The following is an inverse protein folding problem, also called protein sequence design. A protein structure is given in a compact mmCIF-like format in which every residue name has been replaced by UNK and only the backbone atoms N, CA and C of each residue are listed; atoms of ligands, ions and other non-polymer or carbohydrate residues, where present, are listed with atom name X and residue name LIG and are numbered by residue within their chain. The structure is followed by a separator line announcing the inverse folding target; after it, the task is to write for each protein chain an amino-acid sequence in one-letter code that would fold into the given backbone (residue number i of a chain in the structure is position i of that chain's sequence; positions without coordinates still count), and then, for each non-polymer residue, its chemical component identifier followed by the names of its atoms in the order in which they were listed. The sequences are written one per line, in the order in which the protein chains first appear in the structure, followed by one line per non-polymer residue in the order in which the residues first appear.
data_IF_560281962981
#
_entry.id   IF_560281962981
#
_cell.length_a   1.000
_cell.length_b   1.000
_cell.length_c   1.000
_cell.angle_alpha   90.00
_cell.angle_beta   90.00
_cell.angle_gamma   90.00
#
_symmetry.space_group_name_H-M   'P 1'
#
loop_
_entity.id
_entity.type
_entity.pdbx_description
1 polymer ?
#
# COMPACT_ATOMS: atom_id res chain seq x y z
N UNK A 1 -6.48 2.11 7.09
CA UNK A 1 -6.87 3.40 7.72
C UNK A 1 -7.01 4.71 6.95
N UNK A 2 -8.03 5.54 7.68
CA UNK A 2 -8.16 6.78 6.81
C UNK A 2 -7.79 7.67 8.19
N UNK A 3 -6.46 9.17 7.87
CA UNK A 3 -5.92 9.95 8.86
C UNK A 3 -6.66 11.64 8.50
N UNK A 4 -7.30 12.00 9.39
CA UNK A 4 -8.08 13.19 9.58
C UNK A 4 -7.50 14.06 10.64
N UNK A 5 -7.00 14.86 10.32
CA UNK A 5 -6.34 16.46 11.27
C UNK A 5 -7.79 17.45 11.39
N UNK A 6 -8.59 17.48 12.34
CA UNK A 6 -9.86 18.45 12.75
C UNK A 6 -9.38 19.53 13.59
N UNK A 7 -9.85 20.57 12.88
CA UNK A 7 -9.40 21.62 13.13
C UNK A 7 -9.48 22.25 14.61
N UNK A 8 -8.42 23.02 15.55
CA UNK A 8 -8.47 23.23 16.57
C UNK A 8 -8.82 25.00 16.79
N UNK A 9 -8.92 25.58 18.05
CA UNK A 9 -9.33 26.62 17.91
C UNK A 9 -7.42 27.67 17.53
N UNK A 10 -7.42 28.59 17.80
CA UNK A 10 -6.01 29.50 17.89
C UNK A 10 -5.18 29.10 18.81
N UNK A 11 -3.99 28.60 18.92
CA UNK A 11 -2.87 28.24 19.69
C UNK A 11 -3.46 26.79 20.31
N UNK A 12 -4.20 26.15 19.89
CA UNK A 12 -4.34 24.51 20.07
C UNK A 12 -3.92 24.21 18.65
N UNK A 13 -3.10 22.76 19.38
CA UNK A 13 -3.04 21.50 18.80
C UNK A 13 -4.32 20.85 17.59
N UNK A 14 -4.33 20.84 16.39
CA UNK A 14 -4.68 20.07 15.69
C UNK A 14 -5.11 18.51 16.55
N UNK A 15 -6.84 18.11 16.34
CA UNK A 15 -6.79 16.94 16.41
C UNK A 15 -6.37 15.66 15.70
N UNK A 16 -5.80 14.98 16.08
CA UNK A 16 -5.45 13.85 14.54
C UNK A 16 -6.65 12.78 15.03
N UNK A 17 -7.59 11.98 13.87
CA UNK A 17 -8.81 11.39 13.95
C UNK A 17 -8.26 9.98 13.07
N UNK A 18 -7.79 9.02 13.28
CA UNK A 18 -7.49 7.70 13.12
C UNK A 18 -8.75 6.65 12.71
N UNK A 19 -9.51 6.59 11.55
CA UNK A 19 -10.57 5.88 11.23
C UNK A 19 -10.20 4.50 10.16
N UNK A 20 -10.60 3.15 10.68
CA UNK A 20 -10.67 1.96 9.71
C UNK A 20 -11.33 2.59 8.71
N UNK A 21 -10.19 1.98 7.34
CA UNK A 21 -11.78 2.20 6.28
C UNK A 21 -12.19 0.95 6.18
N UNK A 22 -13.06 1.36 5.71
CA UNK A 22 -14.56 0.40 5.34
C UNK A 22 -14.26 -0.22 3.92
N UNK A 23 -13.70 -1.72 4.11
CA UNK A 23 -13.66 -2.37 2.87
C UNK A 23 -14.98 -3.67 2.52
N UNK A 24 -16.14 -2.96 2.64
CA UNK A 24 -17.19 -3.32 2.47
C UNK A 24 -18.25 -2.54 1.41
N UNK A 25 -17.35 -1.27 1.31
CA UNK A 25 -18.63 -0.78 0.14
C UNK A 25 -18.67 -1.41 -1.46
N UNK A 26 -19.79 -1.70 -1.56
CA UNK A 26 -20.02 -2.01 -2.79
C UNK A 26 -19.43 -1.39 -3.90
N UNK A 27 -19.79 0.52 -4.15
CA UNK A 27 -19.77 1.41 -4.81
C UNK A 27 -17.98 1.03 -5.15
N UNK A 28 -17.19 1.18 -4.10
CA UNK A 28 -15.88 1.05 -4.25
C UNK A 28 -15.24 -0.17 -4.67
N UNK A 29 -16.10 -0.96 -4.48
CA UNK A 29 -15.69 -2.38 -5.23
C UNK A 29 -15.97 -2.58 -6.71
N UNK A 30 -16.94 -1.77 -6.85
CA UNK A 30 -17.52 -1.53 -8.46
C UNK A 30 -16.55 -0.93 -8.85
N UNK A 31 -15.84 0.10 -8.70
CA UNK A 31 -15.05 0.74 -9.25
C UNK A 31 -13.70 0.40 -9.68
N UNK A 32 -13.25 -0.38 -8.53
CA UNK A 32 -12.01 -1.27 -8.43
C UNK A 32 -12.38 -2.40 -9.43
N UNK A 33 -13.43 -3.21 -9.75
CA UNK A 33 -13.26 -4.43 -10.65
C UNK A 33 -13.11 -3.57 -12.19
N UNK A 34 -13.93 -2.42 -12.12
CA UNK A 34 -14.04 -1.51 -13.33
C UNK A 34 -12.93 -1.25 -13.71
N UNK A 35 -12.07 -0.61 -12.63
CA UNK A 35 -10.69 -0.16 -12.90
C UNK A 35 -9.75 -1.08 -13.27
N UNK A 36 -9.90 -2.73 -12.67
CA UNK A 36 -8.89 -3.91 -13.14
C UNK A 36 -9.38 -4.14 -14.72
N UNK A 37 -10.64 -4.38 -15.28
CA UNK A 37 -11.25 -4.71 -16.24
C UNK A 37 -10.23 -3.65 -17.37
N UNK A 38 -10.60 -2.17 -17.23
CA UNK A 38 -9.75 -1.24 -18.30
C UNK A 38 -8.65 -1.54 -18.49
N UNK A 39 -7.65 -1.41 -17.37
CA UNK A 39 -6.56 -2.29 -17.25
C UNK A 39 -5.67 -3.26 -17.83
N UNK A 40 -6.83 -4.28 -17.86
CA UNK A 40 -6.42 -5.58 -18.30
C UNK A 40 -6.92 -5.75 -19.61
N UNK A 41 -8.01 -5.14 -19.74
CA UNK A 41 -8.45 -5.09 -21.63
C UNK A 41 -7.20 -3.91 -22.46
N UNK A 42 -7.06 -2.98 -21.73
CA UNK A 42 -6.38 -1.98 -22.69
C UNK A 42 -4.90 -2.18 -22.56
N UNK A 43 -4.39 -3.31 -21.51
CA UNK A 43 -3.10 -4.38 -21.75
C UNK A 43 -3.41 -5.25 -22.75
N UNK A 44 -4.47 -6.26 -22.90
CA UNK A 44 -4.75 -6.78 -24.17
C UNK A 44 -4.34 -6.46 -25.42
N UNK A 45 -5.00 -5.07 -25.69
CA UNK A 45 -4.90 -4.46 -26.56
C UNK A 45 -3.53 -4.29 -27.12
N UNK A 46 -2.51 -3.83 -26.38
CA UNK A 46 -1.68 -3.57 -26.69
C UNK A 46 -0.70 -4.89 -27.21
N UNK A 47 -0.63 -6.15 -26.17
CA UNK A 47 -0.27 -7.46 -26.38
C UNK A 47 -0.62 -7.80 -27.70
N UNK A 48 -1.81 -7.59 -28.40
CA UNK A 48 -2.51 -8.45 -29.55
C UNK A 48 -1.78 -7.83 -30.53
N UNK A 49 -1.50 -6.14 -30.80
CA UNK A 49 -0.54 -6.02 -31.49
C UNK A 49 1.03 -5.57 -31.62
N UNK A 50 1.66 -6.61 -30.71
CA UNK A 50 2.62 -6.79 -30.28
C UNK A 50 3.64 -5.25 -30.36
N UNK A 51 2.79 -4.30 -29.10
CA UNK A 51 3.50 -3.26 -28.48
C UNK A 51 3.73 -3.22 -27.09
N UNK A 52 4.66 -2.67 -26.81
CA UNK A 52 5.20 -3.41 -25.43
C UNK A 52 4.48 -1.54 -24.64
N UNK A 53 4.34 -2.09 -23.22
CA UNK A 53 3.58 -1.36 -22.50
C UNK A 53 4.15 -1.44 -20.64
N UNK A 54 3.67 -0.88 -19.64
CA UNK A 54 4.50 -0.52 -18.60
C UNK A 54 3.09 -1.70 -18.19
N UNK A 55 3.55 -2.83 -17.58
CA UNK A 55 2.87 -4.05 -17.12
C UNK A 55 3.06 -3.98 -15.97
N UNK A 56 2.74 -4.09 -14.86
CA UNK A 56 2.65 -5.15 -13.42
C UNK A 56 2.11 -6.91 -13.73
N UNK A 57 3.12 -7.29 -13.08
CA UNK A 57 2.53 -8.66 -13.27
C UNK A 57 2.97 -9.45 -11.24
N UNK A 58 2.03 -10.62 -11.14
CA UNK A 58 2.30 -11.23 -10.02
C UNK A 58 2.61 -12.60 -9.99
N UNK A 59 3.55 -12.77 -9.21
CA UNK A 59 3.97 -14.56 -10.10
C UNK A 59 4.97 -14.73 -8.48
N UNK A 60 4.64 -15.91 -7.81
CA UNK A 60 5.41 -16.37 -6.51
C UNK A 60 4.97 -15.39 -5.82
N UNK A 61 4.05 -14.42 -5.43
CA UNK A 61 3.76 -13.25 -4.74
C UNK A 61 4.40 -12.46 -4.42
N UNK A 62 5.34 -12.17 -5.29
CA UNK A 62 6.30 -10.56 -5.64
C UNK A 62 5.80 -10.19 -6.86
N UNK A 63 5.95 -9.01 -7.14
CA UNK A 63 5.05 -7.74 -7.81
C UNK A 63 6.13 -7.33 -8.11
N UNK A 64 6.21 -7.08 -10.63
CA UNK A 64 7.07 -6.77 -10.64
C UNK A 64 6.68 -6.00 -11.67
N UNK A 65 7.53 -4.99 -12.53
CA UNK A 65 7.14 -4.07 -13.98
C UNK A 65 7.72 -4.82 -14.66
N UNK A 66 7.12 -4.98 -15.99
CA UNK A 66 7.65 -6.04 -16.94
C UNK A 66 6.99 -4.88 -18.15
N UNK A 67 7.86 -4.83 -19.20
CA UNK A 67 7.79 -4.66 -21.00
C UNK A 67 6.20 -5.23 -21.87
N UNK A 68 6.04 -6.57 -21.24
CA UNK A 68 5.63 -7.35 -21.90
C UNK A 68 4.42 -7.41 -21.03
N UNK A 69 3.16 -8.30 -21.30
CA UNK A 69 2.20 -8.67 -20.77
C UNK A 69 2.55 -10.14 -20.37
N UNK A 70 1.97 -10.53 -18.69
CA UNK A 70 1.87 -11.28 -17.98
C UNK A 70 1.36 -11.94 -16.71
N UNK A 71 0.97 -12.56 -16.57
CA UNK A 71 -0.10 -12.42 -15.27
C UNK A 71 0.30 -12.12 -14.13
N UNK A 72 -1.06 -11.75 -13.36
CA UNK A 72 -1.38 -11.02 -12.19
C UNK A 72 -1.70 -11.93 -11.22
N UNK A 73 -1.26 -12.60 -10.60
CA UNK A 73 -2.01 -13.85 -9.68
C UNK A 73 -2.88 -13.75 -8.77
N UNK A 74 -2.38 -12.50 -8.21
CA UNK A 74 -3.25 -12.04 -7.29
C UNK A 74 -4.50 -10.79 -7.19
N UNK A 75 -4.44 -10.38 -8.89
CA UNK A 75 -5.90 -10.50 -9.59
C UNK A 75 -6.58 -11.29 -10.08
N UNK A 76 -6.21 -12.37 -10.80
CA UNK A 76 -7.19 -13.32 -11.38
C UNK A 76 -6.82 -12.38 -12.71
N UNK A 77 -5.99 -11.94 -13.18
CA UNK A 77 -6.27 -11.54 -14.72
C UNK A 77 -5.16 -11.88 -15.69
N UNK A 78 -5.00 -12.27 -17.00
CA UNK A 78 -3.81 -12.54 -17.80
C UNK A 78 -2.76 -11.74 -17.91
N UNK A 79 -3.04 -10.40 -18.05
CA UNK A 79 -2.51 -9.24 -18.33
C UNK A 79 -2.86 -8.21 -16.93
N UNK A 80 -1.91 -6.94 -16.65
CA UNK A 80 -2.59 -6.09 -16.12
C UNK A 80 -1.62 -5.06 -16.34
N UNK A 81 -1.63 -3.57 -17.19
CA UNK A 81 -1.11 -2.57 -16.83
C UNK A 81 -1.59 -1.48 -16.19
N UNK A 82 -1.13 -0.67 -15.47
CA UNK A 82 -1.99 1.04 -15.28
C UNK A 82 -2.16 1.81 -15.95
N UNK A 83 -3.23 2.15 -16.06
CA UNK A 83 -3.60 3.09 -17.68
C UNK A 83 -5.09 4.17 -17.31
N UNK A 84 -5.46 3.93 -16.05
CA UNK A 84 -6.68 4.27 -15.76
C UNK A 84 -6.56 5.66 -15.04
N UNK A 85 -5.66 6.17 -14.63
CA UNK A 85 -4.90 7.58 -13.52
C UNK A 85 -3.94 8.33 -14.30
N UNK A 86 -4.11 8.69 -15.32
CA UNK A 86 -2.88 9.66 -15.82
C UNK A 86 -2.52 10.36 -15.63
N UNK A 87 -3.39 10.91 -15.09
CA UNK A 87 -3.13 12.64 -14.08
C UNK A 87 -2.32 12.23 -12.76
N UNK A 88 -2.22 11.25 -12.18
CA UNK A 88 -1.65 11.14 -11.06
C UNK A 88 -0.30 9.69 -11.09
N UNK A 89 -0.18 9.09 -11.60
CA UNK A 89 0.39 8.05 -12.46
C UNK A 89 1.34 8.36 -13.52
N UNK A 90 2.56 8.56 -13.96
CA UNK A 90 3.06 9.36 -14.72
C UNK A 90 2.89 8.24 -16.29
N UNK A 91 3.34 6.62 -15.53
CA UNK A 91 3.50 5.35 -16.45
C UNK A 91 1.67 4.90 -17.01
N UNK A 92 0.87 5.48 -16.13
CA UNK A 92 -0.75 5.33 -16.78
C UNK A 92 -0.71 6.66 -18.20
N UNK A 93 0.28 7.11 -18.38
CA UNK A 93 0.44 8.24 -19.46
C UNK A 93 1.08 7.34 -20.06
N UNK A 94 1.94 7.04 -19.83
CA UNK A 94 2.65 6.21 -21.06
C UNK A 94 1.99 5.27 -21.75
N UNK A 95 1.10 4.32 -21.02
CA UNK A 95 0.59 3.53 -21.46
C UNK A 95 -0.22 3.69 -22.45
N UNK A 96 -1.35 5.09 -21.67
CA UNK A 96 -2.29 5.90 -22.61
C UNK A 96 -1.75 6.30 -23.67
N UNK A 97 -0.68 6.60 -24.16
CA UNK A 97 0.00 7.18 -25.16
C UNK A 97 0.65 6.30 -26.47
N UNK A 98 0.63 4.85 -26.03
CA UNK A 98 0.45 3.27 -27.14
C UNK A 98 -0.45 3.42 -27.43
N UNK A 99 -1.27 2.80 -26.08
CA UNK A 99 -2.81 2.72 -26.63
C UNK A 99 -3.62 3.39 -27.59
N UNK A 100 -3.15 4.77 -27.65
CA UNK A 100 -3.90 6.04 -28.63
C UNK A 100 -3.16 5.57 -30.33
N UNK A 101 -1.90 5.61 -29.91
CA UNK A 101 -1.17 5.40 -30.91
C UNK A 101 -1.20 4.31 -31.85
N UNK A 102 -1.66 2.73 -30.91
CA UNK A 102 -1.98 1.39 -31.70
C UNK A 102 -4.00 1.78 -31.86
N UNK A 103 -4.63 2.58 -31.60
CA UNK A 103 -6.26 2.54 -31.95
C UNK A 103 -6.48 3.53 -33.24
N UNK A 104 -5.09 4.44 -33.39
CA UNK A 104 -4.71 5.27 -34.72
C UNK A 104 -4.01 4.68 -36.01
N UNK A 105 -3.58 3.74 -35.63
CA UNK A 105 -2.63 2.95 -36.55
C UNK A 105 -1.76 3.76 -37.04
N UNK A 106 -1.09 4.69 -35.86
CA UNK A 106 0.13 5.23 -35.98
C UNK A 106 1.25 4.83 -35.35
N UNK A 107 2.80 5.04 -35.70
CA UNK A 107 3.37 4.07 -34.79
C UNK A 107 3.51 4.67 -33.62
N UNK A 108 3.50 3.52 -32.88
CA UNK A 108 3.79 3.64 -31.11
C UNK A 108 4.83 4.47 -30.62
N UNK A 109 4.80 5.43 -29.74
CA UNK A 109 6.30 6.14 -29.48
C UNK A 109 7.20 5.16 -28.86
N UNK A 110 6.96 4.03 -28.51
CA UNK A 110 8.01 3.51 -27.83
C UNK A 110 8.24 2.17 -28.64
N UNK A 111 9.29 1.50 -29.07
CA UNK A 111 9.56 0.06 -29.58
C UNK A 111 9.70 -0.96 -28.67
N UNK A 112 9.75 -2.21 -29.02
CA UNK A 112 10.24 -3.39 -28.60
C UNK A 112 11.63 -2.89 -27.93
N UNK A 113 12.04 -3.28 -27.02
CA UNK A 113 13.26 -3.15 -25.71
C UNK A 113 14.00 -2.06 -26.10
N UNK A 114 12.88 -0.68 -26.41
CA UNK A 114 13.25 0.67 -26.21
C UNK A 114 13.93 0.50 -24.82
N UNK A 115 14.99 1.79 -25.42
CA UNK A 115 15.99 1.82 -23.83
C UNK A 115 15.03 3.21 -22.91
N UNK A 116 14.59 4.08 -23.62
CA UNK A 116 13.88 4.93 -22.98
C UNK A 116 13.05 4.19 -22.17
N UNK A 117 12.09 3.66 -22.88
CA UNK A 117 10.95 2.97 -21.92
C UNK A 117 11.43 2.55 -20.89
N UNK A 118 12.58 1.74 -20.69
CA UNK A 118 13.45 0.98 -19.68
C UNK A 118 13.55 1.68 -18.64
N UNK A 119 14.54 2.72 -19.27
CA UNK A 119 14.81 4.10 -18.27
C UNK A 119 13.85 4.41 -17.36
N UNK A 120 12.64 4.78 -17.83
CA UNK A 120 11.21 5.22 -17.88
C UNK A 120 10.31 4.32 -16.37
N UNK A 121 10.83 3.18 -16.98
CA UNK A 121 10.42 2.17 -15.74
C UNK A 121 11.40 1.89 -14.35
N UNK A 122 12.90 2.33 -14.67
CA UNK A 122 13.48 2.46 -13.95
C UNK A 122 13.17 3.63 -12.83
N UNK A 123 13.21 4.72 -13.28
CA UNK A 123 13.07 5.80 -12.69
C UNK A 123 11.52 5.94 -12.06
N UNK A 124 10.70 5.09 -12.41
CA UNK A 124 9.09 5.45 -11.96
C UNK A 124 9.35 4.08 -10.96
N UNK A 125 10.43 3.28 -10.88
CA UNK A 125 9.88 2.43 -9.42
C UNK A 125 10.85 2.84 -8.51
N UNK A 126 12.35 3.94 -8.80
CA UNK A 126 12.35 4.60 -7.52
C UNK A 126 12.02 5.55 -7.17
N UNK A 127 10.88 6.26 -7.45
CA UNK A 127 10.06 7.34 -7.26
C UNK A 127 9.31 6.85 -6.46
N UNK A 128 8.31 5.42 -7.16
CA UNK A 128 7.43 5.05 -6.19
C UNK A 128 7.97 4.34 -4.95
N UNK A 129 8.85 3.97 -4.83
CA UNK A 129 9.35 3.41 -3.55
C UNK A 129 9.58 4.59 -3.28
N UNK A 130 10.43 5.14 -3.10
CA UNK A 130 10.74 6.72 -2.54
C UNK A 130 9.66 7.39 -1.58
N UNK A 131 8.42 7.31 -2.41
CA UNK A 131 6.75 8.12 -2.05
C UNK A 131 6.48 7.14 -1.09
N UNK A 132 6.62 5.83 -1.22
CA UNK A 132 6.07 4.59 -0.36
C UNK A 132 7.00 4.50 0.90
N UNK A 133 7.92 5.07 0.95
CA UNK A 133 8.98 5.49 2.65
C UNK A 133 8.85 6.80 3.21
N UNK A 134 8.28 7.38 2.23
CA UNK A 134 7.56 8.82 2.99
C UNK A 134 6.42 8.52 3.40
N UNK A 135 5.56 7.65 2.77
CA UNK A 135 4.19 8.13 2.88
C UNK A 135 4.12 7.02 4.39
N UNK A 136 4.61 5.53 4.64
CA UNK A 136 5.18 5.38 6.03
C UNK A 136 5.54 5.92 7.09
N UNK A 137 6.58 6.36 6.58
CA UNK A 137 7.04 7.88 7.97
C UNK A 137 6.19 9.04 8.11
N UNK A 138 5.43 9.46 7.41
CA UNK A 138 4.38 10.37 7.71
C UNK A 138 3.21 9.71 8.40
N UNK A 139 3.10 8.34 7.87
CA UNK A 139 1.66 7.91 8.60
C UNK A 139 2.12 7.32 9.93
N UNK A 140 3.47 6.79 10.39
CA UNK A 140 4.08 6.21 11.19
C UNK A 140 3.78 7.96 12.53
N UNK A 141 4.09 8.87 11.98
CA UNK A 141 4.18 9.84 12.86
C UNK A 141 2.84 10.37 13.34
N UNK A 142 2.09 10.56 12.68
CA UNK A 142 -0.01 10.78 12.76
C UNK A 142 -0.06 9.65 13.44
N UNK A 143 0.48 8.53 13.31
CA UNK A 143 -0.04 7.41 14.36
C UNK A 143 0.44 7.77 16.01
N UNK A 144 1.81 7.91 16.12
CA UNK A 144 2.38 8.11 17.23
C UNK A 144 1.38 9.42 17.96
N UNK A 145 1.32 10.72 17.43
CA UNK A 145 0.78 11.97 17.56
C UNK A 145 -0.65 11.12 18.18
N UNK A 146 -1.54 10.47 17.36
CA UNK A 146 -2.79 10.07 17.76
C UNK A 146 -2.52 9.76 18.82
N UNK A 147 -2.10 8.48 19.26
CA UNK A 147 -1.35 7.45 21.04
C UNK A 147 -1.01 8.35 21.89
N UNK A 148 0.04 9.86 21.33
CA UNK A 148 -0.04 10.89 22.34
C UNK A 148 -1.46 11.53 23.19
N UNK A 149 -2.35 12.35 22.10
CA UNK A 149 -3.19 13.12 22.12
C UNK A 149 -4.33 12.40 22.68
N UNK A 150 -4.46 10.86 22.62
CA UNK A 150 -5.32 9.92 23.82
C UNK A 150 -4.93 9.58 24.80
N UNK A 151 -3.75 10.13 25.12
CA UNK A 151 -3.03 9.01 26.15
C UNK A 151 -3.49 8.18 26.54
N UNK A 152 -2.91 7.12 25.45
CA UNK A 152 -3.12 5.94 25.43
C UNK A 152 -1.75 5.11 25.88
N UNK A 153 -2.17 4.34 27.18
CA UNK A 153 -1.26 3.49 28.32
C UNK A 153 -1.24 2.06 27.61
N UNK A 154 -2.55 1.40 27.37
CA UNK A 154 -3.00 0.52 27.02
C UNK A 154 -3.35 -0.10 26.50
N UNK A 155 -3.57 -0.96 25.32
CA UNK A 155 -3.85 -0.68 23.86
C UNK A 155 -4.34 -2.16 23.49
N UNK A 156 -5.02 -2.94 22.50
CA UNK A 156 -5.36 -3.89 22.27
C UNK A 156 -4.23 -3.75 20.54
N UNK A 157 -3.65 -4.88 20.49
CA UNK A 157 -2.49 -4.98 19.39
C UNK A 157 -3.37 -6.51 18.82
N UNK A 158 -2.84 -7.08 17.21
CA UNK A 158 -2.17 -7.86 16.57
C UNK A 158 -1.38 -8.35 16.04
N UNK A 159 -0.94 -9.51 16.46
CA UNK A 159 0.39 -10.06 15.85
C UNK A 159 0.52 -10.11 14.28
N UNK A 160 1.19 -9.95 13.67
CA UNK A 160 1.40 -9.89 12.08
C UNK A 160 2.29 -10.84 12.01
N UNK A 161 3.50 -10.89 12.42
CA UNK A 161 4.47 -11.80 12.44
C UNK A 161 5.41 -12.13 13.41
N UNK A 162 5.56 -13.04 14.06
CA UNK A 162 6.56 -13.15 15.10
C UNK A 162 7.10 -11.69 16.20
N UNK A 163 7.63 -11.03 16.77
CA UNK A 163 7.69 -9.73 17.60
C UNK A 163 7.00 -8.63 17.28
N UNK A 164 6.41 -8.84 15.66
CA UNK A 164 5.55 -7.38 14.65
C UNK A 164 4.57 -8.06 15.23
N UNK A 165 4.00 -6.26 15.80
CA UNK A 165 2.61 -6.13 16.17
C UNK A 165 1.45 -4.96 15.88
N UNK A 166 0.38 -4.76 15.64
CA UNK A 166 0.00 -3.77 14.98
C UNK A 166 -1.11 -3.54 16.10
N UNK A 167 -0.99 -1.69 16.33
CA UNK A 167 -2.43 -1.50 17.36
C UNK A 167 -3.68 -1.75 16.07
N UNK A 168 -4.49 -2.38 17.22
CA UNK A 168 -6.21 -2.78 16.27
C UNK A 168 -6.67 -1.23 15.89
N UNK A 169 -6.70 -0.05 16.92
CA UNK A 169 -7.15 0.84 16.24
C UNK A 169 -6.49 1.91 15.54
N UNK A 170 -5.24 1.56 15.17
CA UNK A 170 -4.30 2.38 14.30
C UNK A 170 -3.53 1.49 13.49
N UNK A 171 -3.18 2.15 12.02
CA UNK A 171 -2.01 1.30 11.75
C UNK A 171 -0.83 1.48 11.82
N UNK A 172 -0.69 1.86 13.36
CA UNK A 172 0.44 1.27 14.10
C UNK A 172 1.47 0.41 13.99
N UNK A 173 2.77 0.14 13.34
CA UNK A 173 3.01 -1.42 13.49
C UNK A 173 4.51 -1.12 14.19
N UNK A 174 4.77 -2.10 15.31
CA UNK A 174 6.02 -2.26 15.88
C UNK A 174 6.52 -3.46 16.46
N UNK A 175 7.85 -3.74 17.46
CA UNK A 175 8.13 -5.05 17.91
C UNK A 175 8.23 -5.21 19.17
N UNK A 176 7.60 -6.58 19.62
CA UNK A 176 7.43 -6.55 21.14
C UNK A 176 8.83 -7.41 21.22
N UNK A 177 9.99 -6.66 22.00
CA UNK A 177 10.73 -7.31 22.85
C UNK A 177 10.16 -8.87 24.16
N UNK A 178 10.82 -9.88 23.49
CA UNK A 178 10.29 -10.92 24.78
C UNK A 178 8.45 -10.78 24.72
N UNK A 179 7.94 -11.12 23.48
CA UNK A 179 6.29 -11.59 22.98
C UNK A 179 6.81 -13.26 22.79
N UNK A 180 5.92 -13.55 23.71
CA UNK A 180 5.88 -15.31 23.67
C UNK A 180 5.33 -15.81 21.89
N UNK A 181 5.55 -16.52 21.55
CA UNK A 181 4.97 -17.50 20.37
C UNK A 181 3.71 -17.32 20.06
N UNK A 182 3.00 -16.42 19.05
CA UNK A 182 1.78 -16.33 18.38
C UNK A 182 1.31 -16.72 17.19
N UNK A 183 0.76 -17.23 17.00
CA UNK A 183 -0.03 -17.44 15.36
C UNK A 183 -0.21 -15.83 15.17
N UNK A 184 0.00 -15.61 13.84
CA UNK A 184 -0.42 -13.93 12.88
C UNK A 184 -1.86 -14.27 13.22
N UNK A 185 -2.36 -12.91 14.03
CA UNK A 185 -4.10 -12.49 13.52
C UNK A 185 -4.79 -12.75 15.29
N UNK A 186 -3.66 -13.74 15.98
CA UNK A 186 -3.69 -13.20 18.04
C UNK A 186 -4.16 -11.86 18.20
N UNK A 187 -5.00 -11.87 19.16
CA UNK A 187 -4.90 -10.14 19.45
C UNK A 187 -4.10 -10.50 20.74
N UNK A 188 -3.61 -9.25 21.35
CA UNK A 188 -3.19 -9.30 22.61
C UNK A 188 -3.20 -7.68 23.38
N UNK A 189 -3.38 -8.28 24.53
CA UNK A 189 -3.04 -6.58 25.18
C UNK A 189 -1.71 -5.80 25.47
N UNK A 190 -1.12 -4.68 25.11
CA UNK A 190 0.08 -4.30 25.39
C UNK A 190 -0.52 -2.79 26.14
N UNK A 191 1.08 -2.86 26.92
CA UNK A 191 1.03 -1.51 28.00
C UNK A 191 1.90 -0.85 26.89
N UNK A 192 1.78 0.36 26.96
CA UNK A 192 2.83 2.24 25.88
C UNK A 192 3.03 2.40 26.62
N UNK A 193 4.90 2.62 27.28
CA UNK A 193 5.48 2.57 27.74
C UNK A 193 5.93 4.36 27.84
N UNK A 194 6.12 4.42 26.32
CA UNK A 194 6.51 6.00 25.29
C UNK A 194 6.56 5.80 23.95
N UNK A 195 7.02 6.89 23.45
CA UNK A 195 7.00 7.14 22.23
C UNK A 195 7.91 8.34 21.78
N UNK A 196 8.09 8.32 20.31
CA UNK A 196 9.24 9.36 19.73
C UNK A 196 8.84 9.73 18.59
N UNK A 197 8.51 10.79 18.92
CA UNK A 197 7.99 11.46 17.44
C UNK A 197 9.79 11.60 16.17
N UNK A 198 10.28 11.59 16.56
CA UNK A 198 11.26 12.13 16.13
C UNK A 198 12.29 11.20 15.27
N UNK A 199 12.51 9.96 16.12
CA UNK A 199 12.40 8.72 15.59
C UNK A 199 11.98 7.39 15.27
N UNK A 200 10.65 8.34 15.54
CA UNK A 200 9.54 7.47 15.09
C UNK A 200 9.57 6.05 15.53
N UNK A 201 9.43 6.12 16.85
CA UNK A 201 10.06 5.19 18.09
C UNK A 201 8.37 4.81 19.04
N UNK A 202 8.57 3.46 19.10
CA UNK A 202 7.24 3.16 20.33
C UNK A 202 7.90 2.08 21.04
N UNK A 203 7.82 2.32 22.13
CA UNK A 203 7.99 1.93 23.55
C UNK A 203 6.89 0.95 24.00
N UNK A 204 6.81 -0.36 24.04
CA UNK A 204 5.69 -0.94 24.91
C UNK A 204 5.94 -2.62 25.38
N UNK A 205 4.77 -2.71 26.24
CA UNK A 205 5.18 -4.36 26.81
C UNK A 205 3.99 -5.14 26.86
N UNK A 206 4.38 -6.50 26.16
CA UNK A 206 2.80 -7.71 26.31
C UNK A 206 2.43 -7.41 27.66
N UNK A 207 1.03 -7.75 28.14
CA UNK A 207 -0.01 -7.17 29.49
C UNK A 207 0.25 -9.41 28.93
N UNK A 208 -0.98 -9.44 28.26
CA UNK A 208 -1.97 -10.60 28.77
C UNK A 208 -2.42 -10.99 27.14
N UNK A 209 -3.11 -11.99 26.62
CA UNK A 209 -3.96 -12.05 25.37
C UNK A 209 -5.19 -11.86 25.47
N UNK A 210 -5.58 -11.14 24.58
CA UNK A 210 -7.13 -10.33 24.35
C UNK A 210 -8.00 -11.26 24.81
N UNK A 211 -9.13 -11.51 25.49
CA UNK A 211 -10.35 -12.14 25.20
C UNK A 211 -10.90 -12.67 23.89
N UNK A 212 -10.79 -11.22 23.00
CA UNK A 212 -11.29 -11.62 21.69
C UNK A 212 -10.38 -12.16 20.70
N UNK A 213 -11.11 -12.94 19.56
CA UNK A 213 -10.01 -13.90 18.71
C UNK A 213 -9.21 -13.47 18.02
N UNK A 214 -9.40 -14.12 16.74
CA UNK A 214 -8.23 -14.06 15.74
C UNK A 214 -8.98 -12.60 15.14
N UNK A 215 -7.98 -11.71 14.34
CA UNK A 215 -7.97 -11.05 13.44
C UNK A 215 -7.59 -11.32 11.96
N UNK A 216 -7.86 -10.76 11.28
CA UNK A 216 -7.38 -11.16 10.02
C UNK A 216 -6.19 -9.85 9.73
N UNK A 217 -5.13 -9.97 9.21
CA UNK A 217 -3.99 -9.35 9.24
C UNK A 217 -3.59 -8.86 8.11
N UNK A 218 -3.21 -8.13 7.68
CA UNK A 218 -2.96 -7.81 5.99
C UNK A 218 -1.11 -8.30 6.54
N UNK A 219 -0.28 -9.08 6.02
CA UNK A 219 1.11 -9.14 5.83
C UNK A 219 1.94 -8.16 4.57
N UNK A 220 0.93 -7.70 3.97
CA UNK A 220 1.62 -7.25 2.73
C UNK A 220 1.90 -5.59 3.02
N UNK A 221 1.20 -5.10 4.00
CA UNK A 221 0.93 -3.71 4.55
C UNK A 221 1.89 -3.42 5.53
N UNK A 222 2.41 -5.06 6.10
CA UNK A 222 3.48 -4.75 7.41
C UNK A 222 5.06 -4.62 6.17
N UNK A 223 4.90 -5.64 5.39
CA UNK A 223 6.38 -5.56 4.32
C UNK A 223 6.29 -3.96 3.92
N UNK A 224 6.77 -2.86 4.34
CA UNK A 224 7.78 -1.48 3.90
C UNK A 224 8.20 -1.70 2.54
N UNK A 225 8.18 -0.71 1.53
CA UNK A 225 9.05 -1.27 -0.14
C UNK A 225 10.27 -1.44 0.23
N UNK A 226 10.68 -2.90 -0.06
CA UNK A 226 12.00 -3.03 0.96
C UNK A 226 12.91 -3.98 1.91
N UNK A 227 11.71 -5.16 2.06
CA UNK A 227 12.46 -6.24 2.44
C UNK A 227 12.34 -7.40 0.94
#
# INVERSE_FOLDING_TARGET
FSFYLDPAPEGEEPLVRIVPRRRDSVLDRIVAEMAILANSEWGRLLGDHETPGIYRSQQNGRVRVTSQPLPHMGLGVAQYMWATSPLRRYVDLVNQRQVLAVLAGERPPYAHNDAELFSLMSAFDAKYAAYGDFQQRMERYWCLRWVAQQKLRRAEAVVVREDLVRLVDAPLYFRLAGLPLFAPGRRIVVDILGTDELDLSVEARFVEVAAAGLLEVDEQEAEGPGQ
#
